data_IF_397729319066
#
_entry.id   IF_397729319066
#
_cell.length_a   1.000
_cell.length_b   1.000
_cell.length_c   1.000
_cell.angle_alpha   90.00
_cell.angle_beta   90.00
_cell.angle_gamma   90.00
#
_symmetry.space_group_name_H-M   'P 1'
#
loop_
_entity.id
_entity.type
_entity.pdbx_description
1 polymer ?
#
# COMPACT_ATOMS: atom_id res chain seq x y z
N UNK A 1 -1.45 -29.42 8.39
CA UNK A 1 -1.38 -28.50 7.39
C UNK A 1 0.48 -28.36 7.18
N UNK A 2 0.85 -28.30 5.87
CA UNK A 2 2.51 -28.69 5.75
C UNK A 2 3.32 -27.33 5.14
N UNK A 3 2.95 -26.39 6.74
CA UNK A 3 3.77 -25.35 6.71
C UNK A 3 5.08 -25.64 7.58
N UNK A 4 5.73 -24.83 6.99
CA UNK A 4 7.40 -25.03 7.21
C UNK A 4 7.96 -23.37 7.21
N UNK A 5 8.51 -23.25 8.23
CA UNK A 5 9.51 -21.90 8.32
C UNK A 5 10.64 -22.08 8.89
N UNK A 6 11.73 -21.79 7.82
CA UNK A 6 13.19 -22.61 7.60
C UNK A 6 14.05 -21.09 7.38
N UNK A 7 15.20 -21.78 8.50
CA UNK A 7 15.96 -20.93 8.65
C UNK A 7 17.53 -20.46 7.33
N UNK A 8 17.65 -19.58 6.87
CA UNK A 8 18.18 -19.89 5.73
C UNK A 8 19.85 -20.20 5.92
N UNK A 9 20.38 -19.61 7.07
CA UNK A 9 21.38 -19.98 7.43
C UNK A 9 21.64 -21.44 7.48
N UNK A 10 20.93 -21.99 8.16
CA UNK A 10 21.33 -23.32 8.65
C UNK A 10 20.00 -24.61 7.92
N UNK A 11 19.29 -24.05 7.45
CA UNK A 11 18.45 -25.34 6.65
C UNK A 11 17.87 -25.82 7.73
N UNK A 12 17.56 -24.98 8.66
CA UNK A 12 16.79 -25.86 9.84
C UNK A 12 15.01 -25.08 9.58
N UNK A 13 14.24 -26.18 9.54
CA UNK A 13 12.28 -26.04 9.68
C UNK A 13 12.35 -26.00 11.24
N UNK A 14 11.96 -24.99 11.82
CA UNK A 14 11.89 -24.08 13.22
C UNK A 14 10.44 -24.13 13.40
N UNK A 15 9.69 -24.42 12.39
CA UNK A 15 7.68 -24.28 12.61
C UNK A 15 7.27 -25.71 13.35
N UNK A 16 8.20 -26.87 14.37
CA UNK A 16 7.99 -27.21 15.33
C UNK A 16 7.68 -26.84 16.47
N UNK A 17 8.72 -25.25 16.64
CA UNK A 17 9.40 -25.08 17.76
C UNK A 17 8.95 -24.06 18.16
N UNK A 18 8.00 -23.13 17.24
CA UNK A 18 7.45 -21.77 17.07
C UNK A 18 5.95 -21.96 17.57
N UNK A 19 5.31 -20.69 18.36
CA UNK A 19 3.79 -20.70 18.13
C UNK A 19 3.85 -18.98 17.96
N UNK A 20 2.00 -19.29 18.08
CA UNK A 20 1.71 -17.70 17.66
C UNK A 20 2.20 -17.27 15.91
N UNK A 21 2.39 -18.08 15.57
CA UNK A 21 2.79 -17.41 14.16
C UNK A 21 1.95 -16.66 13.09
N UNK A 22 2.37 -15.58 13.05
CA UNK A 22 1.64 -14.39 11.98
C UNK A 22 2.53 -13.59 11.19
N UNK A 23 1.76 -13.19 10.15
CA UNK A 23 1.94 -12.66 8.41
C UNK A 23 0.79 -11.63 7.91
N UNK A 24 1.45 -10.47 8.03
CA UNK A 24 0.46 -9.69 7.61
C UNK A 24 0.58 -8.82 5.87
N UNK A 25 0.05 -8.22 5.84
CA UNK A 25 0.51 -7.68 4.40
C UNK A 25 -1.03 -6.00 4.25
N UNK A 26 -0.56 -4.84 3.67
CA UNK A 26 -1.84 -3.99 3.20
C UNK A 26 -1.33 -3.24 2.38
N UNK A 27 -2.62 -2.93 1.57
CA UNK A 27 -2.50 -2.18 0.54
C UNK A 27 -1.82 -0.44 1.23
N UNK A 28 -1.32 0.04 2.04
CA UNK A 28 -0.87 1.32 2.47
C UNK A 28 0.88 1.44 2.38
N UNK A 29 0.49 -0.40 2.92
CA UNK A 29 2.44 -0.65 3.41
C UNK A 29 3.11 -1.46 2.14
N UNK A 30 4.03 -1.02 1.55
CA UNK A 30 4.89 -2.08 0.90
C UNK A 30 5.67 -3.24 1.75
N UNK A 31 5.02 -4.50 1.26
CA UNK A 31 6.06 -5.50 1.90
C UNK A 31 4.93 -6.11 3.49
N UNK A 32 5.59 -7.05 3.55
CA UNK A 32 4.84 -8.11 4.93
C UNK A 32 5.92 -8.25 6.22
N UNK A 33 4.80 -8.09 7.07
CA UNK A 33 5.20 -8.21 8.73
C UNK A 33 4.80 -9.92 8.66
N UNK A 34 5.74 -9.93 9.68
CA UNK A 34 6.02 -11.96 10.08
C UNK A 34 6.01 -11.94 11.87
N UNK A 35 5.39 -12.45 12.66
CA UNK A 35 5.73 -12.86 13.84
C UNK A 35 5.44 -13.64 14.55
N UNK A 36 6.52 -14.72 15.32
CA UNK A 36 6.52 -16.00 15.99
C UNK A 36 7.03 -15.74 17.44
N UNK A 37 6.72 -16.47 18.36
CA UNK A 37 7.68 -16.73 19.67
C UNK A 37 8.36 -18.07 19.21
N UNK A 38 9.52 -18.25 19.94
CA UNK A 38 10.39 -19.34 19.67
C UNK A 38 10.48 -19.58 21.34
N UNK A 39 10.26 -20.90 22.41
CA UNK A 39 10.93 -20.92 23.32
C UNK A 39 11.93 -21.01 24.04
N UNK A 40 12.59 -20.45 24.75
CA UNK A 40 13.98 -19.83 25.53
C UNK A 40 14.01 -20.88 26.76
N UNK A 41 15.00 -21.72 26.71
CA UNK A 41 15.24 -22.71 27.63
C UNK A 41 17.01 -22.68 27.82
N UNK A 42 17.34 -21.64 28.08
CA UNK A 42 18.49 -21.28 29.17
C UNK A 42 19.46 -22.75 30.09
N UNK A 43 18.94 -23.07 30.07
CA UNK A 43 19.28 -24.25 31.31
C UNK A 43 19.23 -25.64 30.23
N UNK A 44 18.26 -25.77 29.15
CA UNK A 44 18.48 -26.86 28.44
C UNK A 44 19.32 -26.94 27.04
N UNK A 45 20.44 -27.75 26.59
CA UNK A 45 21.49 -27.37 25.76
C UNK A 45 21.22 -27.85 24.85
N UNK A 46 19.94 -29.00 24.81
CA UNK A 46 18.87 -29.96 23.94
C UNK A 46 18.74 -28.93 22.78
N UNK A 47 18.57 -27.46 23.12
CA UNK A 47 17.60 -26.36 22.60
C UNK A 47 18.92 -25.29 22.13
N UNK A 48 19.55 -25.36 21.91
CA UNK A 48 21.20 -24.33 21.88
C UNK A 48 21.05 -24.18 19.94
N UNK A 49 20.66 -25.05 19.74
CA UNK A 49 20.43 -24.91 17.79
C UNK A 49 19.37 -23.74 17.53
N UNK A 50 18.80 -23.24 17.83
CA UNK A 50 17.89 -22.04 18.06
C UNK A 50 18.52 -21.12 18.55
N UNK A 51 19.69 -20.50 19.38
CA UNK A 51 20.00 -19.57 19.52
C UNK A 51 20.73 -18.52 18.64
N UNK A 52 20.92 -19.54 17.55
CA UNK A 52 21.48 -19.36 16.18
C UNK A 52 20.26 -18.22 15.26
N UNK A 53 18.83 -18.67 16.06
CA UNK A 53 18.04 -17.71 15.24
C UNK A 53 17.86 -16.11 15.92
N UNK A 54 18.37 -15.37 15.37
CA UNK A 54 18.78 -13.73 16.25
C UNK A 54 18.15 -12.89 15.07
N UNK A 55 18.86 -11.50 15.93
CA UNK A 55 18.84 -10.43 14.73
C UNK A 55 19.54 -10.74 13.26
N UNK A 56 19.09 -10.21 12.11
CA UNK A 56 19.84 -10.34 10.70
C UNK A 56 19.51 -11.79 10.42
N UNK A 57 18.96 -12.98 10.97
CA UNK A 57 18.14 -14.07 10.30
C UNK A 57 17.68 -14.06 9.60
N UNK A 58 17.80 -14.53 8.42
CA UNK A 58 16.99 -14.57 6.95
C UNK A 58 15.62 -15.99 7.63
N UNK A 59 14.62 -16.05 7.38
CA UNK A 59 13.72 -16.86 7.11
C UNK A 59 13.29 -16.84 5.76
N UNK A 60 12.41 -18.31 5.43
CA UNK A 60 11.58 -18.50 4.52
C UNK A 60 10.10 -19.51 4.72
N UNK A 61 9.07 -18.80 4.38
CA UNK A 61 7.63 -19.31 4.87
C UNK A 61 7.36 -20.81 3.97
N UNK A 62 7.12 -21.54 3.75
CA UNK A 62 6.68 -22.57 3.01
C UNK A 62 5.20 -23.37 3.10
N UNK A 63 4.50 -23.41 2.39
CA UNK A 63 3.06 -24.44 2.38
C UNK A 63 3.78 -25.26 1.21
N UNK A 64 3.38 -26.66 1.36
CA UNK A 64 4.46 -27.62 0.74
C UNK A 64 5.28 -27.22 0.24
N UNK A 65 5.56 -27.59 -0.97
CA UNK A 65 6.80 -26.74 -2.10
C UNK A 65 6.36 -25.63 -2.41
N UNK A 66 5.68 -24.80 -1.86
CA UNK A 66 5.71 -23.69 -2.43
C UNK A 66 5.92 -22.55 -1.38
N UNK A 67 7.10 -21.82 -1.62
CA UNK A 67 7.49 -20.40 -1.13
C UNK A 67 6.44 -19.37 -1.06
N UNK A 68 5.79 -19.28 -0.21
CA UNK A 68 5.11 -18.09 0.41
C UNK A 68 5.93 -16.61 0.36
N UNK A 69 6.70 -16.12 1.38
CA UNK A 69 7.99 -15.16 1.21
C UNK A 69 8.87 -16.07 2.32
N UNK A 70 10.16 -14.53 2.04
CA UNK A 70 11.08 -14.39 2.43
C UNK A 70 10.92 -13.58 3.74
N UNK A 71 11.60 -13.65 5.14
CA UNK A 71 11.99 -12.37 5.76
C UNK A 71 13.19 -12.30 6.76
N UNK A 72 13.54 -11.14 6.92
CA UNK A 72 14.62 -10.96 7.59
C UNK A 72 13.82 -10.20 9.43
N UNK A 73 14.94 -11.03 10.11
CA UNK A 73 14.47 -10.79 11.62
C UNK A 73 14.90 -9.28 11.56
N UNK A 74 13.81 -8.68 12.31
CA UNK A 74 14.46 -7.14 12.45
C UNK A 74 14.45 -6.68 14.54
N UNK A 75 13.22 -7.26 14.87
CA UNK A 75 12.86 -7.07 16.35
C UNK A 75 13.22 -8.55 17.13
N UNK A 76 13.69 -8.32 18.29
CA UNK A 76 13.96 -9.76 18.81
C UNK A 76 13.32 -8.71 20.31
N UNK A 77 12.63 -9.56 21.32
CA UNK A 77 12.51 -9.44 22.48
C UNK A 77 11.88 -10.46 23.52
N UNK A 78 13.01 -10.96 24.38
CA UNK A 78 13.57 -11.78 25.22
C UNK A 78 12.42 -11.77 26.94
N UNK A 79 12.03 -12.36 26.92
CA UNK A 79 10.37 -12.88 27.79
C UNK A 79 11.04 -13.52 28.38
N UNK A 80 10.20 -14.16 29.52
CA UNK A 80 10.44 -15.17 30.68
C UNK A 80 10.41 -16.70 30.20
N UNK A 81 11.72 -17.08 29.72
CA UNK A 81 11.24 -18.47 28.91
C UNK A 81 10.64 -18.58 27.69
N UNK A 82 10.51 -17.35 26.53
CA UNK A 82 10.46 -16.88 25.63
C UNK A 82 11.19 -15.97 24.52
N UNK A 83 11.10 -16.03 23.64
CA UNK A 83 11.90 -15.01 22.52
C UNK A 83 10.66 -14.98 21.46
N UNK A 84 10.15 -13.93 21.35
CA UNK A 84 9.36 -13.35 20.48
C UNK A 84 10.20 -12.67 19.28
N UNK A 85 9.72 -12.89 17.97
CA UNK A 85 11.08 -12.43 16.92
C UNK A 85 9.55 -11.70 16.23
N UNK A 86 10.10 -10.18 15.65
CA UNK A 86 9.03 -9.65 14.38
C UNK A 86 10.11 -9.73 13.04
N UNK A 87 9.34 -10.35 11.86
CA UNK A 87 10.69 -10.19 10.89
C UNK A 87 9.75 -9.44 9.88
N UNK A 88 10.51 -9.16 8.64
CA UNK A 88 10.15 -8.62 7.31
C UNK A 88 10.28 -9.04 6.30
N UNK A 89 9.55 -8.80 5.28
CA UNK A 89 10.15 -8.97 3.76
C UNK A 89 11.32 -7.94 3.62
N UNK A 90 12.14 -8.12 2.27
CA UNK A 90 12.84 -7.09 1.57
C UNK A 90 12.66 -6.17 1.31
N UNK A 91 11.08 -5.56 1.48
CA UNK A 91 10.77 -4.06 1.48
C UNK A 91 11.10 -3.22 2.20
N UNK A 92 11.34 -4.06 3.49
CA UNK A 92 11.45 -3.29 4.94
C UNK A 92 13.04 -1.94 4.54
N UNK A 93 13.91 -2.71 3.55
CA UNK A 93 15.01 -2.03 3.36
C UNK A 93 14.32 -0.49 2.24
N UNK A 94 13.84 -0.78 1.52
CA UNK A 94 13.27 0.02 0.37
C UNK A 94 12.24 1.38 1.48
N UNK A 95 11.77 0.78 2.71
CA UNK A 95 10.47 1.44 3.39
C UNK A 95 11.49 2.14 4.58
N UNK A 96 12.78 1.66 4.99
CA UNK A 96 13.76 2.68 5.81
C UNK A 96 15.01 3.36 5.79
N UNK A 97 15.17 2.99 4.42
CA UNK A 97 16.38 3.92 3.43
C UNK A 97 16.08 5.14 3.48
N UNK A 98 16.59 6.39 3.15
CA UNK A 98 16.43 7.65 2.72
C UNK A 98 17.16 7.56 1.74
N UNK A 99 17.04 8.26 0.89
CA UNK A 99 18.50 8.17 -0.13
C UNK A 99 18.31 10.23 -0.73
N UNK A 100 19.59 10.46 -1.35
CA UNK A 100 19.12 11.47 -2.31
C UNK A 100 19.14 11.04 -3.85
N UNK A 101 18.81 11.39 -4.78
CA UNK A 101 18.71 10.33 -6.14
C UNK A 101 18.47 11.71 -7.22
N UNK A 102 19.09 11.83 -8.12
CA UNK A 102 18.76 12.41 -9.49
C UNK A 102 18.57 11.97 -10.37
N UNK A 103 17.41 11.95 -11.04
CA UNK A 103 17.38 11.50 -12.43
C UNK A 103 17.10 12.03 -13.50
N UNK A 104 17.86 12.22 -14.57
CA UNK A 104 18.18 12.59 -15.80
C UNK A 104 17.81 12.21 -16.85
N UNK A 105 16.40 12.32 -17.56
CA UNK A 105 15.79 11.32 -18.30
C UNK A 105 16.29 10.01 -18.67
N UNK A 106 15.90 9.94 -17.21
CA UNK A 106 15.70 8.15 -17.36
C UNK A 106 14.50 7.45 -17.41
N UNK A 107 14.52 6.06 -18.21
CA UNK A 107 13.36 5.45 -18.15
C UNK A 107 12.89 5.30 -17.04
N UNK A 108 11.30 4.98 -16.46
CA UNK A 108 10.70 4.51 -15.21
C UNK A 108 11.26 3.55 -14.49
N UNK A 109 11.54 2.60 -15.57
CA UNK A 109 11.55 1.04 -15.22
C UNK A 109 13.44 0.92 -14.95
N UNK A 110 14.38 1.45 -15.72
CA UNK A 110 15.61 1.47 -14.86
C UNK A 110 15.63 2.02 -14.06
N UNK A 111 14.93 3.65 -13.69
CA UNK A 111 15.18 4.09 -12.47
C UNK A 111 14.99 3.06 -11.08
N UNK A 112 13.64 2.62 -11.47
CA UNK A 112 13.43 1.56 -10.13
C UNK A 112 14.50 0.20 -10.30
N UNK A 113 14.91 -0.29 -11.16
CA UNK A 113 15.87 -0.93 -10.96
C UNK A 113 17.28 -0.74 -10.82
N UNK A 114 17.52 0.41 -10.86
CA UNK A 114 18.67 1.43 -10.01
C UNK A 114 18.40 1.23 -8.73
N UNK A 115 17.20 2.05 -8.11
CA UNK A 115 17.41 1.85 -6.93
C UNK A 115 17.48 0.97 -6.35
N UNK A 116 16.50 -0.53 -6.58
CA UNK A 116 15.97 -1.69 -5.95
C UNK A 116 17.44 -2.32 -6.21
N UNK A 117 18.41 -2.33 -6.93
CA UNK A 117 19.68 -3.03 -6.93
C UNK A 117 20.81 -2.33 -6.11
N UNK A 118 20.39 -1.32 -5.53
CA UNK A 118 21.31 -0.91 -4.31
C UNK A 118 21.29 -1.69 -3.29
N UNK A 119 19.86 -2.10 -2.68
CA UNK A 119 19.73 -3.24 -2.38
C UNK A 119 19.78 -5.08 -1.96
N UNK A 120 20.31 -4.95 -3.29
CA UNK A 120 20.49 -6.52 -4.01
C UNK A 120 18.37 -6.93 -3.91
N UNK A 121 17.41 -6.63 -4.17
CA UNK A 121 16.43 -6.63 -4.78
C UNK A 121 16.24 -6.68 -6.01
N UNK A 122 15.46 -7.97 -6.34
CA UNK A 122 15.12 -8.21 -7.46
C UNK A 122 13.97 -7.50 -7.90
N UNK A 123 13.41 -6.98 -9.37
CA UNK A 123 12.12 -6.41 -10.30
C UNK A 123 12.09 -7.60 -11.26
N UNK A 124 10.66 -6.89 -10.90
CA UNK A 124 10.08 -7.28 -12.48
C UNK A 124 8.98 -6.28 -12.72
N UNK A 125 9.09 -5.25 -13.83
CA UNK A 125 8.05 -4.34 -14.50
C UNK A 125 7.25 -4.99 -15.23
N UNK A 126 6.46 -4.42 -15.68
CA UNK A 126 5.72 -4.36 -16.74
C UNK A 126 4.93 -2.80 -17.00
N UNK A 127 4.87 -2.09 -18.36
CA UNK A 127 4.17 -1.39 -18.97
C UNK A 127 4.33 0.09 -17.96
N UNK A 128 5.36 0.33 -17.29
CA UNK A 128 6.32 1.99 -17.25
C UNK A 128 6.61 2.05 -18.28
N UNK A 129 6.62 3.33 -19.06
CA UNK A 129 7.30 4.26 -20.46
C UNK A 129 7.25 5.72 -19.92
N UNK A 130 6.97 5.96 -18.64
CA UNK A 130 7.59 7.86 -18.09
C UNK A 130 9.37 7.56 -18.17
N UNK A 131 9.36 9.12 -19.06
CA UNK A 131 10.86 8.99 -18.79
C UNK A 131 11.27 10.13 -16.84
N UNK A 132 11.75 10.03 -16.80
CA UNK A 132 11.86 10.54 -15.54
C UNK A 132 13.44 11.75 -15.23
N UNK A 133 12.99 12.89 -14.76
CA UNK A 133 13.58 13.98 -14.51
C UNK A 133 13.38 14.81 -13.39
N UNK A 134 13.69 14.26 -12.98
CA UNK A 134 13.57 14.87 -11.19
C UNK A 134 14.44 14.25 -10.14
N UNK A 135 14.93 15.09 -9.12
CA UNK A 135 15.70 15.31 -7.85
C UNK A 135 14.77 14.75 -6.72
N UNK A 136 14.65 13.77 -5.89
CA UNK A 136 14.88 13.44 -4.80
C UNK A 136 15.67 13.69 -3.63
N UNK A 137 15.52 14.24 -2.82
CA UNK A 137 16.25 14.59 -1.64
C UNK A 137 15.22 13.99 -0.48
N UNK A 138 16.57 13.48 0.72
CA UNK A 138 15.42 12.99 2.01
C UNK A 138 13.98 12.18 1.98
N UNK A 139 13.89 11.24 0.83
CA UNK A 139 12.99 10.24 0.24
C UNK A 139 13.62 9.16 0.85
N UNK A 140 12.81 8.30 1.37
CA UNK A 140 12.37 6.58 1.38
C UNK A 140 12.32 6.14 -0.04
N UNK A 141 12.88 4.53 -0.31
CA UNK A 141 13.45 4.16 -1.83
C UNK A 141 11.84 4.06 -2.10
N UNK A 142 11.09 2.78 -1.03
CA UNK A 142 9.83 2.84 -1.13
C UNK A 142 9.11 4.04 -1.87
N UNK A 143 8.91 5.91 -1.12
CA UNK A 143 8.06 6.84 -1.27
C UNK A 143 8.82 7.02 -3.05
N UNK A 144 9.83 7.15 -3.06
CA UNK A 144 11.03 7.04 -4.83
C UNK A 144 10.22 6.59 -5.89
N UNK A 145 10.04 5.31 -5.14
CA UNK A 145 9.16 4.08 -6.27
C UNK A 145 8.01 4.58 -6.43
N UNK A 146 7.13 4.82 -5.44
CA UNK A 146 5.69 5.37 -5.59
C UNK A 146 5.27 6.67 -6.45
N UNK A 147 6.33 7.36 -6.08
CA UNK A 147 6.48 8.72 -6.78
C UNK A 147 6.50 8.46 -8.45
N UNK A 148 7.46 7.68 -9.00
CA UNK A 148 7.58 7.28 -9.91
C UNK A 148 6.55 6.48 -10.78
N UNK A 149 5.59 5.62 -10.18
CA UNK A 149 4.48 4.76 -10.39
C UNK A 149 3.55 5.12 -10.67
N UNK A 150 3.35 6.73 -9.69
CA UNK A 150 2.45 8.00 -9.86
C UNK A 150 2.60 8.81 -11.04
N UNK A 151 3.84 9.03 -11.36
CA UNK A 151 4.08 9.75 -12.90
C UNK A 151 3.59 8.97 -13.93
N UNK A 152 4.02 7.49 -14.15
CA UNK A 152 3.24 6.89 -14.93
C UNK A 152 1.62 6.31 -15.59
N UNK A 153 1.20 6.64 -13.79
CA UNK A 153 -0.10 6.69 -13.75
C UNK A 153 -0.88 7.97 -14.47
N UNK A 154 -0.31 8.96 -13.79
CA UNK A 154 -0.53 10.54 -14.64
C UNK A 154 -0.55 10.30 -15.95
N UNK A 155 0.22 9.78 -16.55
CA UNK A 155 0.04 10.28 -18.14
C UNK A 155 0.23 9.14 -18.88
N UNK A 156 0.08 7.58 -18.52
CA UNK A 156 -0.32 6.59 -19.08
C UNK A 156 -1.87 6.46 -18.43
N UNK A 157 -2.47 7.66 -18.14
CA UNK A 157 -4.23 7.10 -17.37
C UNK A 157 -4.24 5.76 -17.07
N UNK A 158 -3.30 5.17 -16.35
CA UNK A 158 -3.78 3.70 -15.85
C UNK A 158 -3.17 3.49 -14.32
N UNK A 159 -3.94 2.95 -13.52
CA UNK A 159 -3.41 2.42 -12.42
C UNK A 159 -2.05 1.46 -12.09
N UNK A 160 -1.16 1.39 -11.69
CA UNK A 160 -0.10 0.30 -11.30
C UNK A 160 -0.45 0.03 -10.01
N UNK A 161 0.14 -1.80 -9.99
CA UNK A 161 0.35 -1.98 -8.49
C UNK A 161 1.34 -2.23 -8.09
N UNK A 162 2.15 -2.23 -7.09
CA UNK A 162 3.24 -1.99 -6.49
C UNK A 162 3.29 -3.09 -5.26
N UNK A 163 3.58 -4.64 -5.42
CA UNK A 163 3.66 -5.77 -4.27
C UNK A 163 5.12 -6.42 -4.51
N UNK A 164 5.63 -6.70 -3.10
CA UNK A 164 6.37 -7.63 -2.86
C UNK A 164 5.83 -8.90 -2.94
N UNK A 165 6.50 -9.91 -3.94
CA UNK A 165 6.42 -11.44 -4.16
C UNK A 165 7.45 -11.82 -4.03
N UNK A 166 7.18 -13.00 -2.85
CA UNK A 166 8.80 -13.42 -2.15
C UNK A 166 10.03 -12.08 -1.63
N UNK A 167 10.88 -12.43 -2.36
CA UNK A 167 12.29 -11.97 -2.95
C UNK A 167 11.48 -10.30 -3.75
N UNK A 168 10.68 -10.40 -4.50
CA UNK A 168 10.69 -9.70 -5.52
C UNK A 168 9.81 -8.41 -5.83
N UNK A 169 10.47 -7.44 -5.82
CA UNK A 169 9.49 -6.11 -5.97
C UNK A 169 8.64 -6.38 -7.66
N UNK A 170 7.55 -6.58 -7.49
CA UNK A 170 6.27 -6.45 -8.98
C UNK A 170 5.85 -5.19 -8.94
N UNK A 171 5.73 -4.29 -10.27
CA UNK A 171 4.86 -3.91 -11.13
C UNK A 171 4.48 -4.04 -12.12
N UNK A 172 3.09 -3.76 -11.74
CA UNK A 172 2.30 -4.28 -13.32
C UNK A 172 0.57 -3.23 -13.51
N UNK A 173 0.95 -2.95 -14.78
CA UNK A 173 -1.00 -2.18 -14.44
C UNK A 173 -1.54 -3.27 -13.78
N UNK A 174 -2.65 -2.35 -13.14
CA UNK A 174 -3.99 -2.97 -12.31
C UNK A 174 -4.76 -4.01 -13.07
N UNK A 175 -4.96 -4.79 -12.51
CA UNK A 175 -5.30 -6.10 -12.59
C UNK A 175 -6.81 -6.55 -12.03
N UNK A 176 -7.87 -6.90 -12.05
CA UNK A 176 -8.78 -7.12 -11.24
C UNK A 176 -8.59 -8.43 -10.98
N UNK A 177 -8.03 -8.81 -9.26
CA UNK A 177 -8.20 -10.29 -9.34
C UNK A 177 -9.25 -10.68 -8.26
N UNK A 178 -10.18 -11.66 -8.52
CA UNK A 178 -11.10 -12.05 -7.42
C UNK A 178 -10.19 -13.05 -6.75
N UNK A 179 -10.34 -13.41 -5.72
CA UNK A 179 -10.07 -14.88 -4.90
C UNK A 179 -10.81 -15.98 -5.50
N UNK A 180 -10.43 -17.25 -5.56
CA UNK A 180 -11.02 -18.16 -5.19
C UNK A 180 -10.73 -18.98 -4.31
N UNK A 181 -11.61 -18.36 -3.30
CA UNK A 181 -11.22 -18.99 -1.59
C UNK A 181 -11.53 -20.36 -1.44
N UNK A 182 -11.91 -21.23 -2.51
CA UNK A 182 -12.52 -22.53 -2.22
C UNK A 182 -11.34 -23.50 -1.93
N UNK A 183 -12.22 -24.27 -0.99
CA UNK A 183 -11.24 -25.74 -0.08
C UNK A 183 -11.81 -26.89 -0.21
N UNK A 184 -11.10 -27.85 -0.17
CA UNK A 184 -11.59 -29.21 -0.88
C UNK A 184 -11.51 -29.49 1.20
N UNK A 185 -12.23 -29.83 1.88
CA UNK A 185 -12.56 -30.32 3.42
C UNK A 185 -12.12 -31.84 3.32
N UNK A 186 -12.87 -32.60 2.17
CA UNK A 186 -12.84 -33.73 1.96
C UNK A 186 -13.03 -34.38 0.69
N UNK A 187 -12.68 -35.62 0.20
CA UNK A 187 -13.07 -35.92 -1.63
C UNK A 187 -14.65 -35.57 -1.72
N UNK A 188 -14.52 -34.57 -2.54
CA UNK A 188 -15.77 -34.37 -3.20
C UNK A 188 -17.03 -33.51 -1.81
N UNK A 189 -16.21 -32.62 -1.01
CA UNK A 189 -16.60 -31.85 -0.20
C UNK A 189 -15.52 -30.36 -0.45
N UNK A 190 -16.46 -29.21 -1.28
CA UNK A 190 -15.48 -27.95 -1.64
C UNK A 190 -16.53 -27.10 -1.08
N UNK A 191 -15.87 -26.20 -0.09
CA UNK A 191 -16.31 -25.26 0.67
C UNK A 191 -15.71 -23.82 0.14
N UNK A 192 -16.52 -22.63 0.51
CA UNK A 192 -15.62 -21.13 0.12
C UNK A 192 -15.02 -20.52 1.73
N UNK A 193 -14.02 -20.22 1.84
CA UNK A 193 -13.40 -19.75 3.13
C UNK A 193 -14.80 -18.86 3.76
N UNK A 194 -15.26 -18.00 2.73
CA UNK A 194 -16.51 -17.25 3.23
C UNK A 194 -17.73 -17.78 3.32
N UNK A 195 -17.74 -19.14 3.36
CA UNK A 195 -18.57 -19.62 4.04
C UNK A 195 -19.02 -19.70 5.58
N UNK A 196 -16.95 -19.55 6.14
CA UNK A 196 -17.03 -20.37 7.67
C UNK A 196 -16.34 -18.85 8.09
N UNK A 197 -17.25 -17.72 8.10
CA UNK A 197 -17.13 -16.32 8.74
C UNK A 197 -16.87 -16.34 10.42
N UNK A 198 -15.86 -15.93 10.34
CA UNK A 198 -15.89 -16.46 12.60
C UNK A 198 -15.97 -14.91 13.01
N UNK A 199 -16.01 -14.34 13.23
CA UNK A 199 -16.29 -12.97 13.71
C UNK A 199 -16.41 -11.59 12.85
N UNK A 200 -17.29 -11.12 12.66
CA UNK A 200 -17.94 -10.10 11.27
C UNK A 200 -18.21 -8.92 12.51
N UNK A 201 -17.47 -7.65 11.81
CA UNK A 201 -17.62 -5.98 12.32
C UNK A 201 -17.83 -6.25 11.11
N UNK A 202 -19.04 -4.66 11.38
CA UNK A 202 -19.85 -3.68 10.05
C UNK A 202 -19.55 -2.68 10.65
N UNK A 203 -18.99 -1.44 10.65
CA UNK A 203 -19.80 -0.10 11.13
C UNK A 203 -19.68 0.95 9.99
N UNK A 204 -20.66 1.99 10.32
CA UNK A 204 -20.87 2.69 9.22
C UNK A 204 -20.61 4.13 9.52
N UNK A 205 -19.77 5.20 9.25
CA UNK A 205 -19.79 6.17 9.14
C UNK A 205 -19.90 7.34 8.56
N UNK A 206 -20.48 8.32 8.65
CA UNK A 206 -20.67 10.22 7.87
C UNK A 206 -19.30 10.92 8.38
N UNK A 207 -18.34 10.67 9.31
CA UNK A 207 -17.62 11.75 9.92
C UNK A 207 -16.69 12.34 8.99
N UNK A 208 -16.23 11.22 7.88
CA UNK A 208 -15.55 12.02 7.27
C UNK A 208 -16.48 12.49 5.40
N UNK A 209 -17.46 11.88 5.50
CA UNK A 209 -18.04 12.77 4.60
C UNK A 209 -18.20 13.87 4.09
N UNK A 210 -18.19 14.46 3.13
CA UNK A 210 -18.52 15.69 2.68
C UNK A 210 -19.56 15.90 1.10
N UNK A 211 -20.70 16.25 1.89
CA UNK A 211 -21.46 16.55 0.55
C UNK A 211 -21.55 18.19 -0.06
N UNK A 212 -20.22 18.66 0.19
CA UNK A 212 -20.69 20.12 -0.87
C UNK A 212 -18.46 20.23 -0.83
N UNK A 213 -18.15 20.53 -1.87
CA UNK A 213 -16.68 21.08 -2.12
C UNK A 213 -16.79 22.44 -2.86
N UNK A 214 -16.02 23.34 -1.81
CA UNK A 214 -15.82 24.65 -2.45
C UNK A 214 -14.05 24.75 -2.85
N UNK A 215 -13.96 24.93 -4.09
CA UNK A 215 -12.22 25.09 -4.31
C UNK A 215 -12.29 26.82 -4.55
N UNK A 216 -10.94 27.38 -4.13
CA UNK A 216 -10.75 28.88 -3.84
C UNK A 216 -9.45 29.03 -4.15
N UNK A 217 -9.50 30.19 -5.16
CA UNK A 217 -8.00 30.63 -5.74
C UNK A 217 -7.47 32.07 -5.47
N UNK A 218 -6.29 32.04 -5.10
CA UNK A 218 -6.01 33.44 -4.59
C UNK A 218 -5.50 33.34 -3.47
N UNK A 219 -4.45 34.26 -3.02
CA UNK A 219 -3.85 34.71 -1.76
C UNK A 219 -4.87 34.89 -0.60
N UNK A 220 -4.28 34.27 1.12
CA UNK A 220 -5.22 35.04 1.66
C UNK A 220 -5.90 36.56 1.50
N UNK A 221 -5.43 37.51 0.78
CA UNK A 221 -5.89 38.56 0.94
C UNK A 221 -7.20 38.70 0.12
N UNK A 222 -6.89 38.06 -1.40
CA UNK A 222 -7.36 38.16 -2.86
C UNK A 222 -8.16 36.78 -2.99
N UNK A 223 -8.04 35.87 -2.37
CA UNK A 223 -9.31 34.47 -1.82
C UNK A 223 -10.40 34.52 -2.77
N UNK A 224 -10.99 34.17 -3.66
CA UNK A 224 -12.35 33.77 -4.29
C UNK A 224 -12.49 32.69 -5.03
N UNK A 225 -13.59 32.30 -4.41
CA UNK A 225 -14.54 31.00 -5.09
C UNK A 225 -14.28 30.75 -6.59
N UNK A 226 -13.82 29.69 -7.09
CA UNK A 226 -13.72 29.23 -8.91
C UNK A 226 -14.50 28.41 -8.68
N UNK A 227 -14.76 27.19 -7.83
CA UNK A 227 -16.06 26.64 -8.34
C UNK A 227 -16.24 25.66 -7.14
N UNK A 228 -17.57 25.62 -6.86
CA UNK A 228 -18.57 24.08 -6.21
C UNK A 228 -19.23 23.06 -6.29
N UNK A 229 -19.12 22.33 -5.89
CA UNK A 229 -19.76 21.05 -6.27
C UNK A 229 -20.50 21.10 -4.97
N UNK A 230 -21.68 20.26 -5.29
CA UNK A 230 -22.68 19.88 -4.05
C UNK A 230 -24.04 18.90 -4.26
N UNK A 231 -24.08 18.31 -3.43
CA UNK A 231 -25.04 17.20 -3.56
C UNK A 231 -26.33 17.41 -2.40
N UNK A 232 -27.57 18.13 -3.32
CA UNK A 232 -28.60 18.35 -2.35
C UNK A 232 -29.19 17.68 -1.82
N UNK A 233 -29.29 16.37 -2.18
CA UNK A 233 -29.79 15.02 -1.76
C UNK A 233 -29.05 14.51 -0.37
N UNK A 234 -27.75 14.57 -0.82
CA UNK A 234 -27.13 14.26 0.83
C UNK A 234 -27.27 15.62 1.49
N UNK A 235 -26.96 16.79 1.46
CA UNK A 235 -27.10 17.51 2.47
C UNK A 235 -28.71 17.56 3.11
N UNK A 236 -29.66 17.44 2.52
CA UNK A 236 -30.98 16.85 3.09
C UNK A 236 -30.94 15.45 3.59
N UNK A 237 -30.39 15.10 3.76
CA UNK A 237 -30.10 13.55 4.84
C UNK A 237 -29.51 13.59 5.64
N UNK A 238 -27.83 13.88 5.51
CA UNK A 238 -27.04 13.91 6.47
C UNK A 238 -26.57 15.49 7.19
N UNK A 239 -27.02 16.47 6.55
CA UNK A 239 -26.84 17.76 6.76
C UNK A 239 -25.36 18.78 6.20
N UNK A 240 -25.34 19.78 6.26
CA UNK A 240 -24.28 20.48 5.51
C UNK A 240 -22.67 20.06 5.60
N UNK A 241 -22.13 19.25 5.36
CA UNK A 241 -20.70 19.00 5.29
C UNK A 241 -19.83 19.32 4.39
N UNK A 242 -19.07 20.83 4.76
CA UNK A 242 -18.42 21.17 3.34
C UNK A 242 -16.88 21.16 3.91
N UNK A 243 -16.43 20.60 2.71
CA UNK A 243 -14.97 20.97 2.47
C UNK A 243 -14.33 22.23 1.79
N UNK A 244 -13.61 22.99 1.94
CA UNK A 244 -12.70 23.92 1.03
C UNK A 244 -11.33 23.59 0.61
N UNK A 245 -11.10 23.38 -0.75
CA UNK A 245 -9.66 22.86 -0.97
C UNK A 245 -9.18 24.28 -1.83
N UNK A 246 -8.01 25.32 -1.51
CA UNK A 246 -7.03 25.96 -2.16
C UNK A 246 -6.46 25.60 -3.56
N UNK A 247 -6.62 26.00 -4.57
CA UNK A 247 -5.57 25.82 -5.81
C UNK A 247 -4.98 27.62 -6.07
N UNK A 248 -3.51 26.58 -6.29
CA UNK A 248 -3.02 28.56 -6.85
C UNK A 248 -3.40 28.63 -8.27
N UNK A 249 -3.71 29.81 -8.57
CA UNK A 249 -4.27 30.63 -9.69
C UNK A 249 -3.79 29.83 -11.03
N UNK A 250 -2.51 29.87 -11.02
CA UNK A 250 -1.66 29.15 -12.23
C UNK A 250 -1.73 27.89 -12.44
N UNK A 251 -2.99 27.12 -11.98
CA UNK A 251 -3.09 25.66 -12.07
C UNK A 251 -4.27 25.49 -13.19
N UNK A 252 -3.50 24.99 -14.61
CA UNK A 252 -4.21 25.01 -15.89
C UNK A 252 -5.50 24.00 -15.71
N UNK A 253 -5.80 23.32 -14.85
CA UNK A 253 -6.88 22.68 -14.09
C UNK A 253 -8.57 23.10 -14.80
N UNK A 254 -9.08 21.99 -14.97
CA UNK A 254 -10.66 22.21 -14.89
C UNK A 254 -11.23 21.98 -13.25
N UNK A 255 -11.16 23.31 -12.45
CA UNK A 255 -11.21 23.35 -11.30
C UNK A 255 -12.80 22.96 -10.78
N UNK A 256 -13.58 23.04 -11.67
CA UNK A 256 -14.95 22.24 -12.01
C UNK A 256 -14.94 20.78 -11.83
N UNK A 257 -14.34 20.13 -12.82
CA UNK A 257 -14.24 18.80 -12.37
C UNK A 257 -13.38 18.77 -11.26
N UNK A 258 -12.36 19.23 -10.59
CA UNK A 258 -11.80 18.92 -9.68
C UNK A 258 -12.92 18.67 -8.09
N UNK A 259 -13.70 19.83 -8.36
CA UNK A 259 -14.82 19.38 -7.03
C UNK A 259 -15.93 18.36 -7.59
N UNK A 260 -16.27 18.60 -8.30
CA UNK A 260 -17.21 17.24 -9.18
C UNK A 260 -16.65 15.86 -8.51
N UNK A 261 -15.31 15.69 -8.61
CA UNK A 261 -14.46 14.62 -8.73
C UNK A 261 -14.21 13.97 -6.80
N UNK A 262 -14.11 15.48 -6.34
CA UNK A 262 -13.20 15.53 -4.74
C UNK A 262 -14.79 15.32 -4.12
N UNK A 263 -16.41 15.49 -4.51
CA UNK A 263 -17.43 15.54 -4.11
C UNK A 263 -17.82 13.95 -4.20
N UNK A 264 -17.67 13.32 -5.42
CA UNK A 264 -17.94 11.97 -5.87
C UNK A 264 -16.93 11.19 -4.57
N UNK A 265 -16.29 11.16 -4.52
CA UNK A 265 -15.18 10.91 -3.50
C UNK A 265 -15.42 10.92 -2.13
N UNK A 266 -16.15 12.40 -2.03
CA UNK A 266 -15.85 12.04 -0.67
C UNK A 266 -17.17 12.02 0.11
N UNK A 267 -18.30 11.77 -0.81
CA UNK A 267 -19.82 11.98 -0.59
C UNK A 267 -20.27 10.68 -0.81
N UNK A 268 -19.76 9.84 0.45
CA UNK A 268 -20.15 8.70 0.37
C UNK A 268 -19.85 7.91 2.11
N UNK A 269 -20.97 7.33 2.30
CA UNK A 269 -20.62 6.63 3.85
C UNK A 269 -19.69 5.56 3.96
N UNK A 270 -18.54 6.18 4.92
CA UNK A 270 -17.33 4.95 5.11
C UNK A 270 -17.59 3.77 5.22
N UNK A 271 -17.49 2.90 4.95
CA UNK A 271 -17.89 1.44 5.71
C UNK A 271 -16.18 0.45 6.03
N UNK A 272 -16.38 0.20 7.32
CA UNK A 272 -15.26 -0.56 7.69
C UNK A 272 -15.41 -1.92 8.26
N UNK A 273 -15.23 -2.62 7.58
CA UNK A 273 -15.80 -4.08 7.41
C UNK A 273 -14.79 -5.41 8.18
N UNK A 274 -14.55 -5.89 9.17
CA UNK A 274 -13.59 -6.44 9.24
C UNK A 274 -14.10 -7.88 9.78
N UNK A 275 -13.38 -9.37 9.08
CA UNK A 275 -13.90 -10.59 9.31
C UNK A 275 -12.70 -11.38 9.34
N UNK A 276 -13.19 -12.89 9.97
CA UNK A 276 -12.01 -13.90 10.13
C UNK A 276 -12.78 -14.93 9.44
N UNK A 277 -11.71 -15.35 8.84
CA UNK A 277 -12.14 -16.52 7.89
C UNK A 277 -11.24 -17.89 7.89
N UNK A 278 -11.69 -19.30 7.29
CA UNK A 278 -10.72 -20.01 6.95
C UNK A 278 -9.62 -19.43 6.25
N UNK A 279 -8.02 -19.94 7.16
CA UNK A 279 -7.12 -19.26 6.04
C UNK A 279 -6.69 -19.59 4.27
N UNK A 280 -5.91 -19.09 3.72
CA UNK A 280 -5.84 -19.42 2.75
C UNK A 280 -4.35 -18.57 2.24
N UNK A 281 -3.72 -19.24 1.64
CA UNK A 281 -2.30 -18.62 1.49
C UNK A 281 -2.25 -17.10 0.12
N UNK A 282 -3.87 -17.71 -0.78
CA UNK A 282 -4.30 -16.63 -1.78
C UNK A 282 -4.81 -15.67 -1.30
N UNK A 283 -5.46 -15.27 -0.03
CA UNK A 283 -5.81 -14.35 0.39
C UNK A 283 -4.77 -13.33 0.43
N UNK A 284 -4.91 -12.41 0.25
CA UNK A 284 -3.65 -10.85 0.70
C UNK A 284 -4.12 -9.74 -0.06
N UNK A 285 -3.72 -8.58 0.76
CA UNK A 285 -3.81 -7.25 0.21
C UNK A 285 -4.01 -6.97 -1.21
N UNK A 286 -4.79 -6.24 -1.20
CA UNK A 286 -4.87 -6.10 -2.56
C UNK A 286 -5.86 -6.90 -3.91
N UNK A 287 -6.62 -7.93 -3.38
CA UNK A 287 -7.16 -8.91 -3.89
C UNK A 287 -8.56 -8.39 -3.92
N UNK A 288 -9.35 -9.26 -4.35
CA UNK A 288 -10.97 -8.97 -4.34
C UNK A 288 -12.07 -10.22 -3.84
N UNK A 289 -12.81 -9.84 -2.67
CA UNK A 289 -13.68 -11.27 -2.48
C UNK A 289 -14.90 -10.75 -2.80
N UNK A 290 -15.60 -11.67 -3.06
CA UNK A 290 -17.63 -11.56 -3.28
C UNK A 290 -17.35 -12.54 -1.81
N UNK A 291 -18.49 -11.73 -1.12
CA UNK A 291 -19.39 -11.65 -0.70
C UNK A 291 -20.91 -12.18 -0.40
N UNK A 292 -21.50 -13.09 -0.27
CA UNK A 292 -22.77 -12.84 -0.46
C UNK A 292 -23.78 -13.58 0.60
N UNK A 293 -23.75 -12.95 2.13
CA UNK A 293 -24.87 -12.91 2.91
C UNK A 293 -25.27 -11.94 3.53
N UNK A 294 -26.77 -12.02 3.18
CA UNK A 294 -27.85 -11.36 3.71
C UNK A 294 -28.01 -10.98 5.31
N UNK A 295 -27.65 -11.72 6.11
CA UNK A 295 -27.73 -11.62 7.56
C UNK A 295 -26.50 -10.45 8.29
N UNK A 296 -25.98 -9.90 7.27
CA UNK A 296 -24.57 -9.10 7.77
C UNK A 296 -24.67 -8.47 6.81
N UNK A 297 -25.90 -8.24 5.78
CA UNK A 297 -26.00 -6.96 4.45
C UNK A 297 -25.03 -6.80 4.42
N UNK A 298 -24.06 -7.86 3.60
CA UNK A 298 -22.94 -7.88 2.79
C UNK A 298 -23.30 -8.62 1.63
N UNK A 299 -23.12 -7.69 0.39
CA UNK A 299 -23.00 -8.22 -1.05
C UNK A 299 -22.19 -7.68 -1.85
N UNK A 300 -21.89 -8.39 -2.99
CA UNK A 300 -20.97 -8.04 -3.58
C UNK A 300 -19.31 -7.58 -3.42
N UNK A 301 -18.42 -7.24 -4.47
CA UNK A 301 -17.34 -7.21 -4.33
C UNK A 301 -16.53 -6.23 -3.59
N UNK A 302 -15.62 -6.91 -2.56
CA UNK A 302 -15.36 -5.94 -1.89
C UNK A 302 -13.64 -6.38 -2.04
N UNK A 303 -12.67 -5.26 -1.50
CA UNK A 303 -11.30 -5.08 -2.00
C UNK A 303 -10.59 -5.01 0.03
N UNK A 304 -9.80 -6.04 -0.24
CA UNK A 304 -8.98 -6.58 0.82
C UNK A 304 -7.83 -5.76 1.24
N UNK A 305 -7.49 -5.09 2.09
CA UNK A 305 -7.27 -3.65 2.47
C UNK A 305 -5.98 -4.06 3.46
N UNK A 306 -6.62 -4.73 4.09
CA UNK A 306 -5.77 -5.73 5.07
C UNK A 306 -5.53 -6.56 5.31
N UNK A 307 -5.02 -7.80 5.30
CA UNK A 307 -5.15 -9.32 5.74
C UNK A 307 -3.89 -9.97 6.87
N UNK A 308 -4.18 -10.49 7.83
CA UNK A 308 -3.29 -11.06 8.61
C UNK A 308 -3.70 -12.63 8.75
N UNK A 309 -3.13 -13.37 8.12
CA UNK A 309 -2.99 -14.75 8.86
C UNK A 309 -2.60 -15.11 10.03
N UNK A 310 -3.10 -16.00 10.75
CA UNK A 310 -2.82 -16.59 11.91
C UNK A 310 -2.51 -17.78 11.55
N UNK A 311 -1.28 -19.02 12.31
CA UNK A 311 -1.62 -20.09 12.58
C UNK A 311 -0.82 -20.74 13.97
N UNK A 312 -2.10 -21.15 14.20
CA UNK A 312 -1.82 -22.08 15.56
C UNK A 312 -2.53 -23.47 15.64
N UNK A 313 -1.72 -24.13 16.31
CA UNK A 313 -2.23 -25.54 16.49
C UNK A 313 -2.70 -26.52 15.59
N UNK A 314 -1.78 -25.84 14.39
CA UNK A 314 -2.06 -26.73 12.95
C UNK A 314 -3.47 -25.81 12.26
N UNK A 315 -4.07 -24.85 12.62
CA UNK A 315 -5.06 -24.57 12.34
C UNK A 315 -4.81 -22.64 11.77
N UNK A 316 -4.88 -23.03 10.59
CA UNK A 316 -4.84 -21.63 9.75
C UNK A 316 -5.89 -20.90 9.44
N UNK A 317 -6.05 -19.70 10.10
CA UNK A 317 -7.46 -18.38 9.88
C UNK A 317 -6.69 -17.24 9.11
N UNK A 318 -7.24 -16.15 8.45
CA UNK A 318 -7.17 -15.37 7.77
C UNK A 318 -8.24 -14.27 8.51
N UNK A 319 -7.80 -12.91 9.01
CA UNK A 319 -8.66 -11.92 9.98
C UNK A 319 -8.20 -11.01 8.25
N UNK A 320 -9.32 -10.11 7.76
CA UNK A 320 -9.01 -9.36 6.65
C UNK A 320 -9.91 -8.03 7.17
N UNK A 321 -9.49 -6.98 6.51
CA UNK A 321 -10.04 -6.01 6.79
C UNK A 321 -10.71 -5.39 5.11
N UNK A 322 -11.78 -4.97 4.99
CA UNK A 322 -12.23 -4.65 3.76
C UNK A 322 -12.97 -3.53 3.40
N UNK A 323 -12.59 -3.12 2.08
CA UNK A 323 -13.55 -1.61 1.55
C UNK A 323 -14.11 -2.03 0.13
N UNK A 324 -15.66 -1.57 0.38
CA UNK A 324 -16.55 -1.39 -0.80
C UNK A 324 -15.48 -1.36 -2.28
N UNK A 325 -15.27 -2.63 -3.10
CA UNK A 325 -14.86 -2.28 -4.76
C UNK A 325 -15.87 -1.41 -5.38
N UNK A 326 -15.30 -0.60 -6.48
CA UNK A 326 -15.79 -0.07 -7.26
C UNK A 326 -15.08 0.55 -7.94
N UNK A 327 -15.14 0.19 -9.58
CA UNK A 327 -14.18 0.45 -10.45
C UNK A 327 -13.56 2.54 -10.65
N UNK A 328 -15.28 3.11 -10.39
CA UNK A 328 -14.97 4.15 -9.70
C UNK A 328 -13.83 5.24 -9.09
N UNK A 329 -13.44 4.10 -7.91
CA UNK A 329 -12.48 4.36 -7.21
C UNK A 329 -10.96 4.28 -7.99
N UNK A 330 -10.71 3.08 -9.01
CA UNK A 330 -9.42 3.31 -9.53
C UNK A 330 -9.40 4.71 -10.39
N UNK A 331 -10.69 4.86 -11.11
CA UNK A 331 -10.83 6.32 -12.00
C UNK A 331 -10.03 7.17 -11.24
N UNK A 332 -11.06 7.72 -9.78
CA UNK A 332 -10.64 8.64 -9.03
C UNK A 332 -9.07 8.37 -8.44
N UNK A 333 -8.66 7.30 -7.81
CA UNK A 333 -7.08 7.12 -8.15
C UNK A 333 -5.93 7.78 -8.87
N UNK A 334 -6.35 7.07 -10.59
CA UNK A 334 -5.73 7.95 -11.18
C UNK A 334 -6.03 9.27 -11.66
N UNK A 335 -7.05 9.86 -11.06
CA UNK A 335 -7.26 11.43 -11.82
C UNK A 335 -6.21 11.81 -10.11
N UNK A 336 -6.15 11.46 -8.74
CA UNK A 336 -5.46 11.92 -8.00
C UNK A 336 -4.42 12.02 -8.26
N UNK A 337 -3.47 10.90 -8.79
CA UNK A 337 -2.41 10.55 -9.36
C UNK A 337 -2.10 12.15 -10.37
N UNK A 338 -3.12 12.55 -11.58
CA UNK A 338 -2.65 12.94 -12.07
C UNK A 338 -2.88 14.33 -11.85
N UNK A 339 -3.81 15.10 -11.05
CA UNK A 339 -3.89 16.50 -10.43
C UNK A 339 -2.45 16.13 -9.57
N UNK A 340 -1.81 15.45 -8.84
CA UNK A 340 -0.84 15.88 -8.08
C UNK A 340 0.21 16.18 -8.96
N UNK A 341 0.35 15.23 -9.81
CA UNK A 341 1.35 15.36 -11.13
C UNK A 341 1.43 16.75 -11.64
N UNK A 342 0.49 17.30 -12.08
CA UNK A 342 0.06 18.59 -12.32
C UNK A 342 0.17 19.75 -11.67
N UNK A 343 0.20 19.57 -10.50
CA UNK A 343 0.24 20.48 -9.34
C UNK A 343 2.22 20.55 -9.02
N UNK A 344 2.86 19.50 -9.59
CA UNK A 344 4.17 19.85 -9.21
C UNK A 344 5.21 20.10 -10.66
N UNK A 345 4.54 19.71 -11.28
CA UNK A 345 5.15 20.43 -12.65
C UNK A 345 4.71 21.71 -12.75
N UNK A 346 3.72 22.71 -12.09
CA UNK A 346 3.46 24.24 -12.34
C UNK A 346 3.95 24.50 -11.43
N UNK A 347 4.90 23.65 -10.16
CA UNK A 347 5.11 24.52 -9.17
C UNK A 347 6.87 24.93 -9.97
N UNK A 348 7.39 23.66 -10.79
CA UNK A 348 8.96 23.59 -11.38
C UNK A 348 9.02 24.55 -12.04
N UNK A 349 7.84 25.07 -12.85
CA UNK A 349 7.82 25.78 -14.15
C UNK A 349 8.00 27.27 -13.29
N UNK A 350 7.44 27.74 -12.35
CA UNK A 350 6.91 28.38 -11.35
C UNK A 350 8.80 28.96 -10.87
N UNK A 351 9.26 28.33 -10.18
CA UNK A 351 10.84 28.19 -9.79
C UNK A 351 11.41 28.31 -10.82
N UNK A 352 11.18 27.76 -12.47
CA UNK A 352 12.48 28.00 -13.36
C UNK A 352 12.05 29.78 -14.22
N UNK A 353 11.12 30.20 -13.88
CA UNK A 353 10.59 31.36 -14.53
C UNK A 353 11.05 32.73 -13.71
N UNK A 354 11.24 32.05 -12.22
CA UNK A 354 11.44 32.89 -11.21
C UNK A 354 13.25 33.43 -11.61
N UNK A 355 13.80 31.96 -11.53
CA UNK A 355 15.27 32.45 -11.55
C UNK A 355 15.72 32.69 -12.86
N UNK A 356 15.17 32.34 -13.80
CA UNK A 356 15.38 33.43 -14.86
C UNK A 356 15.13 34.80 -14.97
N UNK A 357 14.11 35.50 -14.65
CA UNK A 357 13.91 36.87 -14.10
C UNK A 357 14.63 37.39 -13.44
N UNK A 358 15.22 36.60 -12.28
CA UNK A 358 16.49 37.30 -11.86
C UNK A 358 17.97 37.03 -12.13
N UNK A 359 17.96 36.57 -12.78
CA UNK A 359 19.25 36.80 -13.52
C UNK A 359 19.29 37.64 -14.94
N UNK A 360 18.24 37.83 -15.80
CA UNK A 360 18.17 38.96 -16.65
C UNK A 360 18.04 40.39 -15.79
N UNK A 361 17.91 40.68 -14.51
CA UNK A 361 17.81 41.50 -13.77
C UNK A 361 19.05 41.79 -13.70
N UNK A 362 20.05 40.70 -12.89
CA UNK A 362 21.44 40.35 -12.58
C UNK A 362 22.32 41.39 -13.70
N UNK A 363 22.02 40.60 -15.15
CA UNK A 363 22.54 41.37 -16.13
C UNK A 363 22.54 42.39 -16.75
N UNK A 364 21.16 42.91 -16.26
CA UNK A 364 20.96 44.20 -16.92
C UNK A 364 21.63 45.52 -15.49
N UNK A 365 22.01 44.92 -14.34
CA UNK A 365 22.78 46.27 -13.64
C UNK A 365 24.34 46.11 -13.91
N UNK A 366 25.26 45.05 -14.62
CA UNK A 366 26.10 45.72 -14.61
C UNK A 366 26.67 45.77 -16.08
N UNK A 367 25.61 45.87 -17.31
CA UNK A 367 26.02 46.81 -18.39
C UNK A 367 25.61 48.54 -18.05
N UNK A 368 25.44 48.91 -16.91
CA UNK A 368 25.47 50.40 -16.99
C UNK A 368 26.32 50.55 -16.01
N UNK A 369 27.76 50.16 -15.98
CA UNK A 369 29.17 51.17 -15.70
C UNK A 369 30.06 50.88 -16.59
#
# INVERSE_FOLDING_TARGET
MDFRLISANEGLDIMPFISGLKWSESIDTLGLEMSFTLPDNFNDKNFNFLDNITLGSGLSLFKGNEMITQVIIVEEDNGNNTRSFKAYDYAFWLNKSTTIKQFNKISSENAIKELCAEFGITVEIRGLTSVITKIYNDKTVSEIIKDIININTAENKKKYVLEMEKATVKISPYEKIIIDSTYELSKNNLVKATDFLNSVSHSRSIADLKNKIIVVSGDEKTQRVVAEAKDDASIKEFGLLQEVEKFDEKSKGNLQNIANNKLKRLNRINEDISLTMLGNEKIRAGRIVELENENLYLHGEYLIKDCEHSLENNNHKCSISLIQYSESDIENEIEDATETYEKEQSKEQGKTEKSSNKNSKKNKKGAKK
#
